data_IF_126837031279
#
_entry.id   IF_126837031279
#
_cell.length_a   1.000
_cell.length_b   1.000
_cell.length_c   1.000
_cell.angle_alpha   90.00
_cell.angle_beta   90.00
_cell.angle_gamma   90.00
#
_symmetry.space_group_name_H-M   'P 1'
#
loop_
_entity.id
_entity.type
_entity.pdbx_description
1 polymer ?
#
# COMPACT_ATOMS: atom_id res chain seq x y z
N UNK A 1 17.13 3.99 31.53
CA UNK A 1 17.11 4.48 29.91
C UNK A 1 17.52 3.59 29.40
N UNK A 2 16.77 3.00 28.84
CA UNK A 2 16.69 1.93 27.99
C UNK A 2 16.64 2.39 26.31
N UNK A 3 17.67 2.21 26.09
CA UNK A 3 17.84 2.34 24.37
C UNK A 3 16.89 2.19 23.55
N UNK A 4 15.90 2.97 22.90
CA UNK A 4 14.90 2.36 21.83
C UNK A 4 16.07 1.95 20.68
N UNK A 5 16.45 0.59 20.31
CA UNK A 5 17.43 0.19 19.26
C UNK A 5 16.23 -0.07 18.17
N UNK A 6 16.95 0.76 17.02
CA UNK A 6 16.09 1.38 15.87
C UNK A 6 16.86 -0.19 15.07
N UNK A 7 15.66 -1.30 15.14
CA UNK A 7 15.99 -2.20 14.30
C UNK A 7 15.52 -1.25 12.92
N UNK A 8 16.18 -0.94 12.37
CA UNK A 8 15.75 -0.60 10.65
C UNK A 8 14.95 -1.52 10.25
N UNK A 9 13.66 -1.06 9.81
CA UNK A 9 12.66 -2.18 8.80
C UNK A 9 13.24 -2.62 7.92
N UNK A 10 13.32 -4.15 7.69
CA UNK A 10 13.75 -4.39 6.75
C UNK A 10 13.25 -3.96 5.05
N UNK A 11 13.87 -3.13 4.36
CA UNK A 11 13.83 -3.51 2.96
C UNK A 11 12.14 -2.92 2.41
N UNK A 12 11.31 -2.31 3.02
CA UNK A 12 10.16 -1.80 2.19
C UNK A 12 10.45 -0.08 1.85
N UNK A 13 11.46 0.66 2.80
CA UNK A 13 11.56 1.88 2.28
C UNK A 13 12.47 1.94 1.18
N UNK A 14 13.32 0.72 0.77
CA UNK A 14 14.19 0.89 -0.07
C UNK A 14 13.83 0.06 -1.15
N UNK A 15 12.66 -0.29 -1.08
CA UNK A 15 11.93 -0.90 -2.43
C UNK A 15 11.62 0.15 -3.87
N UNK A 16 12.66 1.14 -4.35
CA UNK A 16 12.32 1.73 -4.95
C UNK A 16 12.38 1.44 -6.33
N UNK A 17 13.11 0.42 -6.30
CA UNK A 17 13.13 -0.51 -7.70
C UNK A 17 12.14 -1.40 -7.87
N UNK A 18 11.35 -1.77 -7.17
CA UNK A 18 9.51 -2.38 -7.34
C UNK A 18 9.76 -3.97 -7.07
N UNK A 19 11.25 -4.29 -6.22
CA UNK A 19 10.97 -5.85 -6.01
C UNK A 19 9.91 -5.75 -5.37
N UNK A 20 8.36 -5.76 -4.91
CA UNK A 20 7.18 -5.94 -4.85
C UNK A 20 6.07 -5.80 -5.66
N UNK A 21 6.89 -5.77 -7.04
CA UNK A 21 6.25 -5.18 -8.34
C UNK A 21 5.61 -6.90 -8.86
N UNK A 22 6.44 -7.98 -8.58
CA UNK A 22 5.75 -8.96 -9.27
C UNK A 22 4.55 -9.16 -9.28
N UNK A 23 3.79 -8.88 -8.01
CA UNK A 23 2.23 -8.57 -8.60
C UNK A 23 1.61 -7.10 -9.62
N UNK A 24 2.61 -6.37 -9.76
CA UNK A 24 2.31 -5.33 -10.64
C UNK A 24 2.29 -5.72 -12.23
N UNK A 25 2.65 -7.01 -12.34
CA UNK A 25 2.35 -7.95 -13.79
C UNK A 25 0.94 -7.61 -14.14
N UNK A 26 -0.11 -7.94 -12.70
CA UNK A 26 -1.26 -8.20 -13.02
C UNK A 26 -2.01 -6.47 -13.96
N UNK A 27 -0.88 -5.59 -13.67
CA UNK A 27 -1.37 -4.13 -13.99
C UNK A 27 -1.37 -3.91 -15.62
N UNK A 28 -1.40 -4.91 -16.32
CA UNK A 28 -1.70 -4.17 -18.20
C UNK A 28 -3.22 -5.66 -18.19
N UNK A 29 -3.19 -6.19 -17.51
CA UNK A 29 -4.35 -7.27 -18.26
C UNK A 29 -5.64 -6.98 -17.15
N UNK A 30 -7.26 -7.22 -17.86
CA UNK A 30 -7.96 -6.69 -16.79
C UNK A 30 -8.46 -7.48 -15.31
N UNK A 31 -8.50 -7.22 -14.27
CA UNK A 31 -8.76 -7.88 -13.41
C UNK A 31 -10.12 -8.82 -13.71
N UNK A 32 -9.81 -9.71 -13.08
CA UNK A 32 -11.03 -10.70 -13.33
C UNK A 32 -11.09 -11.02 -11.65
N UNK A 33 -12.47 -11.91 -11.58
CA UNK A 33 -13.22 -12.22 -10.21
C UNK A 33 -11.72 -13.38 -8.94
N UNK A 34 -10.93 -13.52 -9.84
CA UNK A 34 -10.09 -14.37 -9.34
C UNK A 34 -9.10 -13.67 -8.51
N UNK A 35 -8.89 -12.26 -9.22
CA UNK A 35 -7.71 -11.56 -8.14
C UNK A 35 -8.43 -11.37 -6.98
N UNK A 36 -9.88 -10.94 -7.00
CA UNK A 36 -10.32 -10.89 -5.33
C UNK A 36 -10.90 -11.58 -4.88
N UNK A 37 -10.24 -13.38 -4.90
CA UNK A 37 -10.74 -14.30 -4.36
C UNK A 37 -9.74 -14.38 -3.05
N UNK A 38 -10.96 -14.14 -1.74
CA UNK A 38 -9.84 -14.31 -0.28
C UNK A 38 -9.53 -12.56 0.23
N UNK A 39 -10.05 -11.88 -0.76
CA UNK A 39 -9.84 -10.34 0.33
C UNK A 39 -10.98 -9.99 1.40
N UNK A 40 -10.53 -9.70 2.33
CA UNK A 40 -11.51 -9.01 3.52
C UNK A 40 -12.58 -8.24 3.15
N UNK A 41 -13.54 -8.01 3.21
CA UNK A 41 -15.02 -6.65 3.49
C UNK A 41 -14.91 -6.05 4.13
N UNK A 42 -14.62 -5.22 4.72
CA UNK A 42 -14.97 -4.42 5.69
C UNK A 42 -16.57 -3.86 5.42
N UNK A 43 -17.00 -3.25 6.72
CA UNK A 43 -18.56 -2.71 6.62
C UNK A 43 -18.82 -1.33 5.95
N UNK A 44 -17.76 -0.68 5.18
CA UNK A 44 -17.46 0.58 4.05
C UNK A 44 -17.63 -0.32 2.76
N UNK A 45 -17.74 -1.42 2.32
CA UNK A 45 -17.36 -2.45 1.20
C UNK A 45 -16.14 -2.15 0.37
N UNK A 46 -14.96 -1.78 1.61
CA UNK A 46 -13.73 -1.59 0.60
C UNK A 46 -13.67 -3.42 1.43
N UNK A 47 -12.57 -3.73 -0.19
CA UNK A 47 -11.94 -4.98 -0.21
C UNK A 47 -10.29 -5.29 -0.05
N UNK A 48 -9.95 -5.83 0.80
CA UNK A 48 -8.50 -5.50 1.04
C UNK A 48 -7.13 -6.86 1.21
N UNK A 49 -6.74 -7.19 0.73
CA UNK A 49 -5.90 -8.26 1.13
C UNK A 49 -4.68 -7.94 1.88
N UNK A 50 -3.77 -8.26 2.65
CA UNK A 50 -2.12 -8.30 2.83
C UNK A 50 -1.47 -9.57 2.08
N UNK A 51 -0.79 -8.98 1.64
CA UNK A 51 0.06 -9.45 0.27
C UNK A 51 1.45 -10.06 1.27
N UNK A 52 1.73 -9.22 1.79
CA UNK A 52 3.23 -9.62 2.97
C UNK A 52 2.88 -8.64 3.90
N UNK A 53 2.95 -9.40 5.48
CA UNK A 53 2.94 -8.60 6.40
C UNK A 53 3.98 -8.34 6.98
N UNK A 54 3.91 -6.76 7.47
CA UNK A 54 5.02 -5.73 8.11
C UNK A 54 4.75 -5.33 9.14
N UNK A 55 6.35 -5.58 9.94
CA UNK A 55 6.29 -5.65 11.59
C UNK A 55 6.25 -3.78 11.95
N UNK A 56 6.03 -3.99 13.42
CA UNK A 56 5.93 -2.64 14.39
C UNK A 56 4.84 -2.27 14.63
N UNK A 57 4.78 -0.87 14.97
CA UNK A 57 3.60 -0.97 15.75
C UNK A 57 2.26 -0.01 14.55
N UNK A 58 0.53 -0.67 14.62
CA UNK A 58 0.16 -0.02 13.77
C UNK A 58 -0.16 1.26 14.13
N UNK A 59 -0.08 1.91 12.99
CA UNK A 59 -0.58 3.50 13.18
C UNK A 59 -1.82 4.17 13.27
N UNK A 60 -1.42 4.83 14.70
CA UNK A 60 -3.31 4.97 15.50
C UNK A 60 -3.77 6.69 14.26
N UNK A 61 -5.10 6.66 14.41
CA UNK A 61 -6.04 7.86 13.96
C UNK A 61 -4.94 9.21 14.51
N UNK A 62 -4.73 10.03 13.17
CA UNK A 62 -4.16 11.18 13.57
C UNK A 62 -2.28 10.91 13.08
N UNK A 63 -1.56 9.71 12.99
CA UNK A 63 -0.63 9.73 12.90
C UNK A 63 0.01 9.87 11.33
N UNK A 64 1.06 10.73 10.77
CA UNK A 64 1.40 10.93 9.73
C UNK A 64 2.21 10.07 9.10
N UNK A 65 1.88 9.27 7.85
CA UNK A 65 2.11 7.89 7.56
C UNK A 65 3.17 8.50 6.05
N UNK A 66 3.75 8.01 5.32
CA UNK A 66 4.39 7.88 4.00
C UNK A 66 3.66 6.19 3.22
N UNK A 67 3.25 6.56 2.73
CA UNK A 67 3.58 5.30 1.83
C UNK A 67 3.33 5.44 0.16
N UNK A 68 4.31 4.45 -0.57
CA UNK A 68 3.78 4.34 -1.91
C UNK A 68 2.72 3.77 -2.83
N UNK A 69 1.86 4.29 -3.28
CA UNK A 69 0.66 3.47 -4.07
C UNK A 69 0.67 3.23 -5.74
N UNK A 70 -0.05 2.38 -6.46
CA UNK A 70 0.08 2.37 -7.68
C UNK A 70 -1.87 2.18 -7.49
N UNK A 71 -2.53 2.92 -8.67
CA UNK A 71 -4.13 3.08 -8.84
C UNK A 71 -4.69 2.60 -9.96
N UNK A 72 -5.31 1.47 -10.50
CA UNK A 72 -5.82 0.82 -11.57
C UNK A 72 -7.12 0.70 -11.61
N UNK A 73 -7.51 0.91 -13.05
CA UNK A 73 -8.76 0.63 -12.86
C UNK A 73 -9.38 -0.95 -13.34
N UNK A 74 -10.41 -1.41 -13.41
CA UNK A 74 -10.84 -2.95 -13.75
C UNK A 74 -10.36 -3.40 -14.67
N UNK A 75 -10.50 -2.45 -15.84
CA UNK A 75 -9.73 -3.20 -17.19
C UNK A 75 -7.78 -3.15 -17.40
N UNK A 76 -7.53 -3.05 -16.12
CA UNK A 76 -5.82 -2.70 -15.67
C UNK A 76 -5.60 -1.91 -16.22
N UNK A 77 -5.94 -0.73 -16.51
CA UNK A 77 -5.09 0.59 -17.15
C UNK A 77 -4.90 1.12 -15.32
N UNK A 78 -3.32 1.40 -15.62
CA UNK A 78 -2.97 2.91 -14.76
C UNK A 78 -3.56 3.77 -14.55
N UNK A 79 -3.86 4.54 -13.18
CA UNK A 79 -4.06 5.91 -13.70
C UNK A 79 -3.31 7.03 -12.84
N UNK A 80 -3.05 6.25 -11.85
CA UNK A 80 -2.02 7.25 -11.03
C UNK A 80 -1.06 5.59 -10.30
N UNK A 81 1.13 6.94 -10.15
CA UNK A 81 1.09 5.85 -9.21
C UNK A 81 2.27 6.55 -8.62
N UNK A 82 2.68 6.66 -6.94
CA UNK A 82 3.58 7.47 -6.93
C UNK A 82 4.98 7.09 -6.71
N UNK A 83 5.65 6.30 -7.61
CA UNK A 83 6.66 5.48 -8.28
C UNK A 83 7.29 6.71 -9.34
N UNK A 84 6.01 6.86 -10.43
CA UNK A 84 6.64 7.92 -11.26
C UNK A 84 7.05 9.48 -11.38
N UNK A 85 6.98 9.77 -9.94
CA UNK A 85 6.96 10.51 -9.10
C UNK A 85 8.36 10.81 -8.34
N UNK A 86 9.04 9.19 -8.18
CA UNK A 86 10.05 8.95 -7.50
C UNK A 86 10.04 9.43 -5.65
N UNK A 87 8.96 9.47 -5.44
CA UNK A 87 8.50 9.86 -3.65
C UNK A 87 7.30 9.48 -3.19
N UNK A 88 7.17 8.70 -1.65
CA UNK A 88 5.80 8.30 -1.35
C UNK A 88 4.90 9.94 -0.95
N UNK A 89 3.62 9.68 -0.95
CA UNK A 89 2.64 10.29 -0.51
C UNK A 89 2.84 9.67 1.54
N UNK A 90 3.03 11.33 1.34
CA UNK A 90 2.83 11.73 3.05
C UNK A 90 1.04 11.97 3.58
N UNK A 91 0.64 11.51 4.45
CA UNK A 91 -0.92 11.88 4.82
C UNK A 91 -0.92 11.10 6.13
N UNK A 92 -2.17 11.42 6.97
CA UNK A 92 -2.55 11.55 8.18
C UNK A 92 -4.14 10.64 7.89
N UNK A 93 -3.13 9.22 9.10
CA UNK A 93 -4.22 8.05 9.04
C UNK A 93 -5.30 8.49 9.35
N UNK A 94 -6.38 7.92 9.02
CA UNK A 94 -7.70 7.96 9.73
C UNK A 94 -8.70 9.69 9.65
N UNK A 95 -7.71 10.44 8.77
CA UNK A 95 -8.55 11.32 8.85
C UNK A 95 -7.57 12.13 7.55
N UNK A 96 -8.43 12.67 6.73
CA UNK A 96 -7.56 13.80 5.71
C UNK A 96 -8.38 13.64 4.09
N UNK A 97 -8.12 14.15 3.16
CA UNK A 97 -8.53 14.02 1.81
C UNK A 97 -8.53 12.87 0.89
N UNK A 98 -8.11 11.71 1.81
CA UNK A 98 -7.87 10.41 1.06
C UNK A 98 -9.46 9.58 1.11
N UNK A 99 -9.33 8.46 0.26
CA UNK A 99 -10.64 7.74 -0.03
C UNK A 99 -10.79 7.02 1.57
N UNK A 100 -12.40 7.30 1.70
CA UNK A 100 -13.04 7.06 2.54
C UNK A 100 -13.30 5.75 2.71
#
# INVERSE_FOLDING_TARGET
>A
LAALSSTTAPALAQAADGAWVPRLKLAQTPFTEADFEGMQTTPSGLSYRIVEEGFGVKPTPGTKIKAHYAGFLLDGKRFDASYTRGSPLAFVAGGGPIIK
#
